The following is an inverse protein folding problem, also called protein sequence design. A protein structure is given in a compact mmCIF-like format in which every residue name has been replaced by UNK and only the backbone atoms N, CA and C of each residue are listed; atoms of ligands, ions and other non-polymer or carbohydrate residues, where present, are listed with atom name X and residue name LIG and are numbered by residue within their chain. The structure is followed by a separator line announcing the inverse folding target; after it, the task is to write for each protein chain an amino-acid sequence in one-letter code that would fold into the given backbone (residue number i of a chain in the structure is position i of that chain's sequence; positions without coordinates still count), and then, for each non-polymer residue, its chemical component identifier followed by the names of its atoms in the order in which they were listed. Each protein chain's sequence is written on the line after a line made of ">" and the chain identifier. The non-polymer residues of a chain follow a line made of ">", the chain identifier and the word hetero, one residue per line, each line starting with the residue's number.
data_IF_136309574002
#
_entry.id   IF_136309574002
#
_cell.length_a   1.000
_cell.length_b   1.000
_cell.length_c   1.000
_cell.angle_alpha   90.00
_cell.angle_beta   90.00
_cell.angle_gamma   90.00
#
_symmetry.space_group_name_H-M   'P 1'
#
loop_
_entity.id
_entity.type
_entity.pdbx_description
1 polymer ?
#
# COMPACT_ATOMS: atom_id res chain seq x y z
N UNK A 1 -7.69 -10.18 -0.10
CA UNK A 1 -6.80 -9.20 0.39
C UNK A 1 -5.04 -9.44 0.05
N UNK A 2 -4.96 -9.87 -1.27
CA UNK A 2 -3.35 -9.77 -1.75
C UNK A 2 -4.10 -8.42 -2.62
N UNK A 3 -3.34 -7.07 -2.95
CA UNK A 3 -1.87 -6.92 -2.64
C UNK A 3 -1.17 -5.83 -0.96
N UNK A 4 -1.89 -5.61 -0.25
CA UNK A 4 -1.68 -5.03 1.00
C UNK A 4 -2.26 -5.71 2.53
N UNK A 5 -1.30 -5.47 2.96
CA UNK A 5 -0.99 -5.68 4.37
C UNK A 5 -2.54 -4.93 5.32
N UNK A 6 -3.20 -5.38 5.79
CA UNK A 6 -4.65 -4.54 6.22
C UNK A 6 -4.25 -3.35 7.45
N UNK A 7 -3.05 -3.93 7.96
CA UNK A 7 -2.48 -2.24 8.64
C UNK A 7 -2.29 -1.77 7.62
N UNK A 8 -1.88 -1.37 6.94
CA UNK A 8 -1.37 -0.45 5.52
C UNK A 8 -2.70 0.67 5.10
N UNK A 9 -3.99 -0.19 5.03
CA UNK A 9 -5.24 -0.10 4.90
C UNK A 9 -5.97 0.78 5.93
N UNK A 10 -5.63 0.07 7.37
CA UNK A 10 -5.98 0.78 8.13
C UNK A 10 -4.99 2.38 8.40
N UNK A 11 -4.04 2.54 7.70
CA UNK A 11 -3.19 3.83 7.68
C UNK A 11 -3.72 4.86 6.84
N UNK A 12 -4.04 4.07 5.82
CA UNK A 12 -5.14 5.26 4.28
C UNK A 12 -6.27 5.66 5.14
N UNK A 13 -6.95 4.81 5.65
CA UNK A 13 -8.35 5.35 6.17
C UNK A 13 -8.30 6.41 7.58
N UNK A 14 -7.15 5.95 8.03
CA UNK A 14 -6.60 6.93 9.32
C UNK A 14 -5.94 8.39 8.10
N UNK A 15 -5.73 8.63 7.94
CA UNK A 15 -4.91 9.24 6.86
C UNK A 15 -6.24 10.19 6.19
N UNK A 16 -6.83 9.69 5.69
CA UNK A 16 -8.53 10.14 4.97
C UNK A 16 -8.82 11.36 6.19
N UNK A 17 -9.30 10.34 7.57
CA UNK A 17 -9.63 10.60 8.63
C UNK A 17 -9.18 12.18 9.11
N UNK A 18 -8.14 12.06 9.43
CA UNK A 18 -7.40 12.99 9.68
C UNK A 18 -7.11 14.50 8.63
N UNK A 19 -7.23 13.64 7.76
CA UNK A 19 -7.28 14.95 6.17
C UNK A 19 -8.95 15.80 6.57
N UNK A 20 -9.81 15.12 6.75
CA UNK A 20 -11.22 15.19 6.53
C UNK A 20 -11.34 16.21 7.67
N UNK A 21 -10.69 15.97 9.24
CA UNK A 21 -10.84 16.48 10.02
C UNK A 21 -10.15 17.79 9.94
N UNK A 22 -8.57 18.12 9.47
CA UNK A 22 -8.14 19.04 9.08
C UNK A 22 -9.20 20.16 8.50
N UNK A 23 -9.48 20.07 7.06
CA UNK A 23 -9.97 20.46 6.30
C UNK A 23 -11.48 21.18 7.01
N UNK A 24 -11.76 20.24 7.76
CA UNK A 24 -13.13 20.85 8.62
C UNK A 24 -12.82 21.73 9.58
N UNK A 25 -11.66 21.56 9.98
CA UNK A 25 -11.27 22.80 11.31
C UNK A 25 -11.12 23.98 10.40
N UNK A 26 -10.14 23.34 9.64
CA UNK A 26 -9.58 24.59 8.72
C UNK A 26 -10.74 26.13 8.23
N UNK A 27 -12.11 25.37 7.91
CA UNK A 27 -12.87 25.84 7.54
C UNK A 27 -13.82 26.29 8.58
N UNK A 28 -13.88 25.71 9.72
CA UNK A 28 -14.62 26.23 10.75
C UNK A 28 -13.90 27.19 11.84
N UNK A 29 -12.74 27.14 11.84
CA UNK A 29 -11.82 27.96 12.28
C UNK A 29 -11.03 28.75 12.05
N UNK A 30 -11.54 29.35 10.39
CA UNK A 30 -10.44 29.87 9.95
C UNK A 30 -11.22 31.05 9.82
N UNK A 31 -11.26 32.44 10.64
CA UNK A 31 -11.75 33.63 10.63
C UNK A 31 -11.47 34.44 9.55
N UNK A 32 -12.96 34.79 8.61
CA UNK A 32 -12.72 35.12 7.18
C UNK A 32 -14.05 35.92 7.09
N UNK A 33 -13.32 37.21 7.24
CA UNK A 33 -13.96 38.91 7.12
C UNK A 33 -14.96 38.70 5.81
N UNK A 34 -15.09 37.81 4.83
CA UNK A 34 -15.20 38.01 3.88
C UNK A 34 -16.42 36.89 3.49
N UNK A 35 -16.19 35.38 4.48
CA UNK A 35 -17.11 34.66 4.15
C UNK A 35 -18.09 34.26 5.19
N UNK A 36 -19.20 33.77 4.58
CA UNK A 36 -20.57 33.11 5.75
C UNK A 36 -20.30 32.40 5.99
N UNK A 37 -20.01 32.82 8.00
CA UNK A 37 -20.34 31.09 8.60
C UNK A 37 -20.96 30.54 8.30
N UNK A 38 -20.35 29.02 8.09
CA UNK A 38 -20.69 27.93 7.20
C UNK A 38 -21.73 27.28 8.60
N UNK A 39 -22.48 26.39 8.38
CA UNK A 39 -23.08 25.66 9.47
C UNK A 39 -21.96 24.20 9.62
N UNK A 40 -22.27 23.66 10.87
CA UNK A 40 -21.47 22.30 11.07
C UNK A 40 -21.62 21.43 10.45
N UNK A 41 -22.85 20.94 9.62
CA UNK A 41 -23.01 20.29 8.94
C UNK A 41 -22.36 20.10 7.19
N UNK A 42 -22.46 21.98 6.99
CA UNK A 42 -22.03 22.23 5.24
C UNK A 42 -20.47 21.67 5.25
N UNK A 43 -19.95 22.13 6.63
CA UNK A 43 -18.30 22.23 6.94
C UNK A 43 -17.99 20.91 6.86
N UNK A 44 -18.60 19.82 7.68
CA UNK A 44 -18.11 18.07 7.86
C UNK A 44 -18.53 18.09 5.97
N UNK A 45 -19.79 18.02 5.84
CA UNK A 45 -19.72 18.05 4.02
C UNK A 45 -18.74 18.48 3.14
N UNK A 46 -18.48 19.55 3.24
CA UNK A 46 -17.09 19.75 2.78
C UNK A 46 -15.98 19.31 2.86
N UNK A 47 -15.59 18.99 4.05
CA UNK A 47 -14.34 18.10 4.47
C UNK A 47 -13.99 16.66 3.84
N UNK A 48 -15.43 15.92 4.23
CA UNK A 48 -15.43 14.89 3.91
C UNK A 48 -15.79 14.45 2.33
N UNK A 49 -16.48 15.72 1.48
CA UNK A 49 -16.06 15.17 0.23
C UNK A 49 -15.22 15.88 -0.73
N UNK A 50 -14.77 16.54 0.29
CA UNK A 50 -13.59 17.12 -0.89
C UNK A 50 -12.15 16.42 -0.34
N UNK A 51 -11.88 15.74 0.54
CA UNK A 51 -11.02 14.98 1.11
C UNK A 51 -11.35 13.30 0.09
N UNK A 52 -12.46 13.01 0.01
CA UNK A 52 -12.80 11.92 -1.17
C UNK A 52 -12.65 12.09 -2.38
N UNK A 53 -12.64 13.66 -3.04
CA UNK A 53 -12.36 13.96 -4.36
C UNK A 53 -11.07 13.97 -4.98
N UNK A 54 -10.05 14.70 -3.68
CA UNK A 54 -8.56 14.92 -3.96
C UNK A 54 -8.17 13.32 -3.65
N UNK A 55 -8.52 12.34 -3.14
CA UNK A 55 -7.82 11.23 -2.73
C UNK A 55 -8.31 10.55 -4.54
N UNK A 56 -8.92 10.57 -4.87
CA UNK A 56 -9.51 9.98 -5.88
C UNK A 56 -8.55 11.03 -7.47
N UNK A 57 -7.91 12.19 -6.97
CA UNK A 57 -6.88 12.94 -8.13
C UNK A 57 -8.29 13.88 -8.97
N UNK A 58 -9.43 13.91 -8.21
CA UNK A 58 -10.48 14.91 -8.99
C UNK A 58 -10.66 16.25 -8.38
N UNK A 59 -10.29 17.31 -9.37
CA UNK A 59 -10.82 18.43 -9.15
C UNK A 59 -12.08 18.64 -8.12
N UNK A 60 -11.70 20.12 -7.44
CA UNK A 60 -12.92 20.57 -6.79
C UNK A 60 -13.50 22.18 -7.47
N UNK A 61 -14.82 22.30 -7.87
CA UNK A 61 -15.07 23.31 -8.13
C UNK A 61 -15.50 24.45 -7.19
N UNK A 62 -14.52 24.64 -5.85
CA UNK A 62 -14.67 25.22 -5.11
C UNK A 62 -13.51 26.61 -5.11
N UNK A 63 -14.09 27.36 -4.88
CA UNK A 63 -13.18 28.82 -5.35
C UNK A 63 -12.76 28.84 -4.02
N UNK A 64 -11.91 28.74 -3.17
CA UNK A 64 -10.86 28.94 -2.31
C UNK A 64 -10.42 30.30 -1.72
N UNK A 65 -11.09 31.39 -1.55
CA UNK A 65 -10.62 32.72 -1.08
C UNK A 65 -9.26 32.89 0.09
N UNK A 66 -9.32 31.71 1.15
CA UNK A 66 -8.15 31.86 2.28
C UNK A 66 -7.12 31.19 1.78
N UNK A 67 -5.63 32.08 1.82
CA UNK A 67 -4.72 31.42 1.97
C UNK A 67 -4.23 30.43 2.76
N UNK A 68 -5.10 30.10 3.90
CA UNK A 68 -5.08 28.96 5.00
C UNK A 68 -5.35 27.62 4.46
N UNK A 69 -6.56 27.88 3.78
CA UNK A 69 -7.41 26.78 3.31
C UNK A 69 -6.73 26.56 2.00
N UNK A 70 -6.27 27.31 1.29
CA UNK A 70 -5.30 26.99 0.12
C UNK A 70 -4.16 25.79 0.56
N UNK A 71 -3.32 26.52 1.60
CA UNK A 71 -2.32 25.99 1.66
C UNK A 71 -2.22 24.15 2.71
N UNK A 72 -3.36 24.06 3.66
CA UNK A 72 -4.20 22.91 3.37
C UNK A 72 -4.43 21.59 2.71
N UNK A 73 -5.24 22.58 2.06
CA UNK A 73 -5.31 21.57 0.90
C UNK A 73 -4.29 21.41 -0.53
N UNK A 74 -3.31 22.33 -0.58
CA UNK A 74 -2.48 21.41 -1.02
C UNK A 74 -1.53 21.01 -0.56
N UNK A 75 -1.08 20.92 0.62
CA UNK A 75 -0.93 19.69 1.63
C UNK A 75 -1.43 18.58 1.55
N UNK A 76 -2.92 18.29 1.72
CA UNK A 76 -3.64 17.02 1.43
C UNK A 76 -3.49 16.27 0.14
N UNK A 77 -3.44 17.52 -0.77
CA UNK A 77 -3.21 16.79 -2.13
C UNK A 77 -2.11 16.23 -2.73
N UNK A 78 -0.45 16.93 -1.77
CA UNK A 78 0.59 16.22 -1.70
C UNK A 78 0.51 15.10 -1.28
N UNK A 79 -0.02 14.96 0.14
CA UNK A 79 -0.21 13.39 0.51
C UNK A 79 -0.95 12.43 -0.10
N UNK A 80 -2.13 13.12 -0.34
CA UNK A 80 -2.84 12.06 -1.31
C UNK A 80 -1.97 11.46 -2.98
N UNK A 81 -1.49 12.40 -3.50
CA UNK A 81 -0.11 11.87 -4.50
C UNK A 81 0.84 10.88 -3.59
N UNK A 82 1.33 11.15 -2.92
CA UNK A 82 2.36 10.41 -2.06
C UNK A 82 1.58 8.84 -2.03
N UNK A 83 0.43 8.77 -1.41
CA UNK A 83 0.08 7.41 -0.97
C UNK A 83 -0.52 6.30 -2.53
N UNK A 84 -1.36 7.50 -3.29
CA UNK A 84 -1.56 6.62 -4.51
C UNK A 84 -0.60 6.02 -5.29
N UNK A 85 0.61 7.57 -5.43
CA UNK A 85 2.05 6.64 -6.01
C UNK A 85 2.32 5.16 -5.08
N UNK A 86 2.59 4.95 -4.45
CA UNK A 86 3.12 4.39 -3.41
C UNK A 86 2.23 3.10 -3.61
N UNK A 87 1.12 2.93 -3.30
CA UNK A 87 -0.14 1.95 -3.75
C UNK A 87 0.41 1.60 -5.21
N UNK A 88 0.18 2.53 -6.37
CA UNK A 88 0.36 1.72 -7.78
C UNK A 88 1.49 1.33 -7.73
N UNK A 89 3.13 1.96 -6.90
CA UNK A 89 3.80 0.93 -7.66
C UNK A 89 4.10 -0.19 -6.55
N UNK A 90 3.57 -0.63 -5.61
CA UNK A 90 3.28 -1.46 -4.89
C UNK A 90 2.65 -2.70 -5.52
N UNK A 91 1.44 -2.18 -6.06
CA UNK A 91 0.61 -3.26 -7.22
C UNK A 91 1.54 -3.43 -7.96
N UNK A 92 2.02 -2.62 -8.96
CA UNK A 92 2.80 -2.75 -10.34
C UNK A 92 3.90 -4.11 -9.93
N UNK A 93 4.60 -4.06 -8.49
CA UNK A 93 6.04 -4.90 -8.08
C UNK A 93 4.61 -6.49 -8.25
N UNK A 94 3.77 -6.29 -7.17
CA UNK A 94 3.18 -7.59 -6.60
C UNK A 94 2.52 -8.28 -8.04
N UNK A 95 2.17 -7.45 -9.32
CA UNK A 95 1.40 -7.95 -10.69
C UNK A 95 2.66 -8.28 -11.50
N UNK A 96 3.83 -8.08 -11.16
CA UNK A 96 5.05 -8.18 -12.16
C UNK A 96 5.82 -9.24 -11.52
N UNK A 97 6.01 -9.89 -10.36
CA UNK A 97 6.81 -10.93 -9.34
C UNK A 97 5.57 -12.19 -9.32
N UNK A 98 6.13 -12.95 -10.29
CA UNK A 98 5.63 -14.69 -10.50
C UNK A 98 5.80 -14.51 -8.58
N UNK A 99 4.60 -15.77 -8.21
CA UNK A 99 4.55 -16.39 -6.81
C UNK A 99 5.58 -17.52 -7.16
N UNK A 100 6.94 -17.02 -6.83
CA UNK A 100 7.85 -18.12 -6.67
C UNK A 100 7.55 -19.17 -6.24
N UNK A 101 7.14 -20.68 -5.82
CA UNK A 101 7.47 -21.34 -4.71
C UNK A 101 9.06 -21.84 -4.21
N UNK A 102 8.61 -22.34 -3.04
CA UNK A 102 9.81 -22.02 -2.21
C UNK A 102 11.06 -22.87 -2.64
N UNK A 103 12.26 -22.63 -2.89
CA UNK A 103 13.44 -23.11 -3.29
C UNK A 103 13.68 -24.49 -2.49
N UNK A 104 13.93 -25.19 -3.33
CA UNK A 104 14.67 -26.79 -3.07
C UNK A 104 16.04 -26.40 -2.82
N UNK A 105 15.91 -26.06 -1.42
CA UNK A 105 17.44 -25.33 -0.61
C UNK A 105 18.40 -26.60 0.33
N UNK A 106 17.66 -28.05 0.68
CA UNK A 106 18.27 -28.60 0.99
C UNK A 106 17.98 -30.09 0.09
N UNK A 107 18.57 -30.97 0.56
CA UNK A 107 18.63 -32.29 -0.16
C UNK A 107 17.64 -33.33 0.01
N UNK A 108 16.17 -32.61 1.27
CA UNK A 108 15.08 -33.25 1.46
C UNK A 108 14.13 -32.75 0.89
N UNK A 109 14.06 -31.27 0.35
CA UNK A 109 12.91 -30.69 0.17
C UNK A 109 13.07 -31.06 -1.51
N UNK A 110 14.30 -30.94 -1.98
CA UNK A 110 14.75 -31.46 -3.65
C UNK A 110 13.97 -32.79 -3.78
N UNK A 111 14.08 -33.84 -3.12
CA UNK A 111 13.41 -35.09 -3.05
C UNK A 111 11.69 -35.12 -2.98
N UNK A 112 11.37 -34.25 -2.00
CA UNK A 112 9.88 -33.79 -2.18
C UNK A 112 9.17 -33.37 -2.95
N UNK A 113 9.96 -31.97 -3.63
CA UNK A 113 9.81 -31.87 -5.20
C UNK A 113 9.63 -32.42 -6.29
N UNK A 114 10.16 -33.71 -6.14
CA UNK A 114 10.42 -34.40 -7.20
C UNK A 114 11.12 -34.33 -8.57
N UNK A 115 12.04 -33.43 -8.02
CA UNK A 115 13.33 -32.29 -9.07
C UNK A 115 14.31 -33.25 -9.52
N UNK A 116 14.22 -33.68 -10.89
CA UNK A 116 15.29 -34.59 -11.48
C UNK A 116 16.71 -34.02 -11.03
N UNK A 117 17.94 -34.93 -10.37
CA UNK A 117 18.73 -34.23 -9.70
C UNK A 117 20.06 -35.44 -10.53
N UNK A 118 20.99 -34.83 -10.72
CA UNK A 118 22.03 -35.40 -11.45
C UNK A 118 23.15 -35.35 -10.97
N UNK A 119 23.99 -36.69 -11.05
CA UNK A 119 25.42 -36.66 -10.56
C UNK A 119 26.48 -36.20 -11.74
N UNK A 120 27.40 -35.37 -11.17
CA UNK A 120 28.60 -34.99 -11.99
C UNK A 120 29.44 -35.81 -12.65
N UNK A 121 29.73 -37.06 -11.68
CA UNK A 121 30.48 -38.08 -12.21
C UNK A 121 30.00 -39.20 -11.81
N UNK A 122 30.10 -40.73 -12.88
CA UNK A 122 29.63 -42.51 -12.01
C UNK A 122 30.53 -42.57 -11.04
N UNK A 123 31.33 -42.18 -10.92
CA UNK A 123 32.05 -42.18 -9.10
C UNK A 123 31.41 -42.30 -7.87
N UNK A 124 30.24 -40.68 -8.48
CA UNK A 124 29.98 -40.57 -6.52
C UNK A 124 28.85 -41.23 -6.87
N UNK A 125 27.82 -41.65 -8.09
CA UNK A 125 27.00 -42.38 -7.71
C UNK A 125 27.50 -43.88 -7.67
N UNK A 126 28.25 -44.66 -7.65
CA UNK A 126 29.38 -45.85 -7.17
C UNK A 126 29.14 -46.24 -5.85
N UNK A 127 29.66 -44.63 -5.53
CA UNK A 127 30.04 -44.01 -3.76
C UNK A 127 28.61 -44.33 -3.27
N UNK A 128 27.58 -44.22 -3.63
CA UNK A 128 25.84 -44.27 -2.71
C UNK A 128 25.59 -45.24 -2.68
N UNK A 129 25.54 -46.06 -3.92
CA UNK A 129 25.57 -48.05 -3.76
C UNK A 129 25.91 -48.90 -2.64
N UNK A 130 26.95 -48.33 -2.40
CA UNK A 130 28.14 -48.98 -1.25
C UNK A 130 27.50 -48.45 0.37
N UNK A 131 26.89 -47.21 0.36
CA UNK A 131 26.44 -46.90 1.58
C UNK A 131 24.98 -47.24 2.11
N UNK A 132 25.12 -48.37 2.71
CA UNK A 132 23.30 -49.45 2.90
C UNK A 132 23.15 -48.59 4.11
N UNK A 133 23.09 -47.67 4.58
CA UNK A 133 22.73 -46.69 5.62
C UNK A 133 21.46 -45.69 5.04
N UNK A 134 19.91 -45.75 5.58
CA UNK A 134 18.87 -44.55 5.46
C UNK A 134 19.42 -43.30 5.68
N UNK A 135 19.14 -42.79 4.62
CA UNK A 135 19.81 -41.47 4.52
C UNK A 135 18.79 -40.24 5.16
N UNK A 136 18.13 -40.32 5.69
CA UNK A 136 16.48 -39.69 6.56
C UNK A 136 16.65 -40.11 8.37
N UNK A 137 17.59 -40.55 8.22
CA UNK A 137 17.46 -41.00 9.99
C UNK A 137 18.85 -39.86 10.35
#
# INVERSE_FOLDING_TARGET
>A
LRPFQLTLWLGVFACLGVEALALFFTRHLAPSDTEPQYGLMESFQFGYITTLKLFVSQGSDYVVNSHTVRMVLFACYMMDTIVTSVYGGGLSAILTLPTLEEASDSVERLYRHGIPWTATSPDWVISLKGADDDPMV
#
